data_IF_721200129782
#
_entry.id   IF_721200129782
#
_cell.length_a   1.000
_cell.length_b   1.000
_cell.length_c   1.000
_cell.angle_alpha   90.00
_cell.angle_beta   90.00
_cell.angle_gamma   90.00
#
_symmetry.space_group_name_H-M   'P 1'
#
loop_
_entity.id
_entity.type
_entity.pdbx_description
1 polymer ?
#
# COMPACT_ATOMS: atom_id res chain seq x y z
N UNK A 1 8.18 5.56 3.67
CA UNK A 1 7.90 5.19 4.32
C UNK A 1 9.40 4.34 5.38
N UNK A 2 9.79 3.62 5.20
CA UNK A 2 10.26 2.85 5.80
C UNK A 2 12.08 3.39 6.19
N UNK A 3 12.84 4.30 5.37
CA UNK A 3 13.25 5.04 5.67
C UNK A 3 13.07 6.48 6.66
N UNK A 4 11.95 6.97 7.04
CA UNK A 4 11.80 7.31 7.86
C UNK A 4 10.94 6.90 9.42
N UNK A 5 10.21 5.92 8.96
CA UNK A 5 10.48 5.00 10.41
C UNK A 5 11.76 4.79 11.26
N UNK A 6 12.60 4.13 10.14
CA UNK A 6 13.90 4.22 10.60
C UNK A 6 14.61 5.15 11.15
N UNK A 7 14.56 6.33 10.89
CA UNK A 7 15.09 7.78 10.75
C UNK A 7 14.66 7.76 12.48
N UNK A 8 12.90 8.02 12.61
CA UNK A 8 12.43 8.42 13.54
C UNK A 8 12.63 7.25 15.06
N UNK A 9 13.12 6.41 14.42
CA UNK A 9 13.17 5.15 15.42
C UNK A 9 11.95 4.12 15.71
N UNK A 10 11.87 3.92 14.99
CA UNK A 10 10.94 2.89 14.96
C UNK A 10 11.60 1.30 14.53
N UNK A 11 11.52 0.11 15.16
CA UNK A 11 11.61 -0.89 14.25
C UNK A 11 10.29 -1.29 13.80
N UNK A 12 11.44 -2.23 12.29
CA UNK A 12 10.34 -3.01 10.99
C UNK A 12 10.47 -3.60 11.36
N UNK A 13 9.64 -4.49 10.74
CA UNK A 13 9.19 -5.54 9.95
C UNK A 13 8.84 -5.48 8.48
N UNK A 14 9.48 -5.54 7.76
CA UNK A 14 8.41 -5.56 5.95
C UNK A 14 8.39 -6.76 5.25
N UNK A 15 7.06 -7.03 5.20
CA UNK A 15 6.50 -8.27 4.54
C UNK A 15 6.58 -7.96 2.64
N UNK A 16 6.86 -8.67 2.24
CA UNK A 16 6.60 -8.25 0.65
C UNK A 16 6.96 -9.80 -0.25
N UNK A 17 6.09 -10.16 -1.35
CA UNK A 17 6.33 -11.38 -1.88
C UNK A 17 6.58 -11.32 -3.58
N UNK A 18 7.61 -9.55 -3.83
CA UNK A 18 8.57 -9.68 -4.87
C UNK A 18 7.71 -9.49 -6.01
N UNK A 19 6.18 -9.51 -6.13
CA UNK A 19 5.44 -9.52 -7.36
C UNK A 19 5.92 -8.42 -8.21
N UNK A 20 5.62 -7.36 -7.98
CA UNK A 20 6.10 -5.63 -8.83
C UNK A 20 7.05 -5.00 -7.66
N UNK A 21 8.41 -5.49 -7.18
CA UNK A 21 8.96 -5.10 -6.28
C UNK A 21 10.22 -5.90 -6.36
N UNK A 22 11.73 -5.69 -6.04
CA UNK A 22 12.54 -6.19 -6.00
C UNK A 22 13.95 -6.50 -4.71
N UNK A 23 14.72 -6.77 -4.40
CA UNK A 23 15.71 -6.69 -3.19
C UNK A 23 16.43 -5.69 -2.97
N UNK A 24 16.94 -4.84 -4.33
CA UNK A 24 17.62 -3.62 -4.53
C UNK A 24 17.18 -2.53 -3.45
N UNK A 25 15.65 -2.44 -3.97
CA UNK A 25 15.01 -1.29 -2.86
C UNK A 25 15.23 -1.42 -1.35
N UNK A 26 15.19 -3.12 -0.89
CA UNK A 26 15.41 -3.07 0.55
C UNK A 26 16.59 -2.76 1.26
N UNK A 27 17.88 -3.08 0.28
CA UNK A 27 19.38 -2.73 0.54
C UNK A 27 19.76 -1.59 0.38
N UNK A 28 18.79 -1.07 -0.42
CA UNK A 28 19.25 0.83 -0.78
C UNK A 28 18.37 1.46 0.73
N UNK A 29 17.28 1.43 1.00
CA UNK A 29 16.21 1.46 2.13
C UNK A 29 17.42 1.19 3.63
N UNK A 30 18.36 0.08 3.91
CA UNK A 30 19.29 -0.19 4.76
C UNK A 30 20.66 0.80 4.42
N UNK A 31 20.80 1.19 3.43
CA UNK A 31 21.90 1.90 3.03
C UNK A 31 22.08 3.53 3.43
N UNK A 32 20.70 3.77 3.48
CA UNK A 32 20.06 5.56 3.11
C UNK A 32 19.85 5.76 4.67
N UNK A 33 18.81 4.61 5.85
CA UNK A 33 18.33 4.84 6.75
C UNK A 33 19.84 4.39 7.61
N UNK A 34 21.22 3.36 7.41
CA UNK A 34 22.10 3.53 8.16
C UNK A 34 21.39 1.85 9.24
N UNK A 35 20.72 2.03 8.88
CA UNK A 35 20.08 0.35 10.04
C UNK A 35 19.46 -0.60 9.21
N UNK A 36 19.41 -1.59 9.80
CA UNK A 36 19.04 -3.02 9.39
C UNK A 36 17.68 -2.96 9.82
N UNK A 37 16.88 -4.15 9.30
CA UNK A 37 15.55 -4.42 9.65
C UNK A 37 15.27 -5.66 9.21
N UNK A 38 14.04 -6.02 9.94
CA UNK A 38 13.95 -7.55 9.21
C UNK A 38 12.87 -7.63 7.87
N UNK A 39 13.08 -8.56 7.03
CA UNK A 39 12.50 -8.41 6.13
C UNK A 39 12.23 -10.41 5.55
N UNK A 40 10.23 -10.69 5.89
CA UNK A 40 9.90 -11.42 5.26
C UNK A 40 9.58 -11.57 4.10
N UNK A 41 10.14 -12.46 3.26
CA UNK A 41 9.01 -12.82 1.78
C UNK A 41 7.74 -14.00 2.10
N UNK A 42 6.77 -12.93 1.88
CA UNK A 42 5.40 -13.63 1.90
C UNK A 42 4.73 -12.88 1.35
N UNK A 43 3.55 -13.93 0.80
CA UNK A 43 2.46 -13.09 0.34
C UNK A 43 1.25 -13.07 1.77
N UNK A 44 0.33 -11.89 1.50
CA UNK A 44 -0.28 -11.76 2.50
C UNK A 44 -1.68 -12.43 2.02
N UNK A 45 -2.00 -13.06 1.12
CA UNK A 45 -3.30 -13.64 0.71
C UNK A 45 -2.91 -15.39 1.59
N UNK A 46 -1.56 -15.31 2.02
CA UNK A 46 -1.38 -16.74 2.70
C UNK A 46 -1.62 -16.28 4.23
N UNK A 47 -2.67 -16.87 4.80
CA UNK A 47 -2.86 -16.40 6.37
C UNK A 47 -2.43 -17.28 6.92
N UNK A 48 -1.34 -18.22 7.18
CA UNK A 48 -0.24 -19.09 7.38
C UNK A 48 0.86 -18.12 7.44
N UNK A 49 1.20 -17.65 6.31
CA UNK A 49 2.48 -17.07 5.77
C UNK A 49 2.35 -15.21 7.15
N UNK A 50 0.98 -14.91 7.00
CA UNK A 50 0.89 -13.70 7.62
C UNK A 50 1.02 -14.50 9.25
N UNK A 51 0.29 -15.42 9.72
CA UNK A 51 0.47 -15.90 11.34
C UNK A 51 1.85 -15.90 11.62
N UNK A 52 2.81 -16.50 10.73
CA UNK A 52 4.41 -16.77 11.53
C UNK A 52 4.67 -15.49 11.30
N UNK A 53 4.58 -14.45 10.69
CA UNK A 53 5.24 -13.28 11.13
C UNK A 53 5.13 -12.49 12.01
N UNK A 54 3.54 -12.98 12.62
CA UNK A 54 3.38 -12.26 13.79
C UNK A 54 3.80 -13.32 15.44
N UNK A 55 3.55 -14.71 14.77
CA UNK A 55 4.44 -15.62 15.73
C UNK A 55 6.28 -15.40 15.95
N UNK A 56 6.42 -15.04 15.43
CA UNK A 56 7.81 -14.69 15.31
C UNK A 56 8.23 -13.20 15.52
N UNK A 57 7.33 -11.96 15.84
CA UNK A 57 7.37 -10.79 16.06
C UNK A 57 6.38 -10.18 16.82
N UNK A 58 6.57 -10.90 18.43
CA UNK A 58 5.19 -10.83 19.27
C UNK A 58 4.95 -9.35 19.64
N UNK A 59 5.87 -8.22 19.22
CA UNK A 59 6.25 -6.84 19.60
C UNK A 59 5.58 -5.92 18.52
N UNK A 60 4.80 -6.28 17.44
CA UNK A 60 3.76 -5.70 16.35
C UNK A 60 3.23 -4.79 17.31
N UNK A 61 3.26 -3.33 17.26
CA UNK A 61 2.60 -2.65 17.52
C UNK A 61 1.36 -2.42 16.46
N UNK A 62 1.88 -1.77 15.45
CA UNK A 62 1.10 -1.69 14.35
C UNK A 62 1.48 -1.77 12.97
N UNK A 63 0.46 -1.99 11.88
CA UNK A 63 0.84 -2.61 10.56
C UNK A 63 0.01 -0.86 9.95
N UNK A 64 1.33 -1.23 8.67
CA UNK A 64 1.13 -0.48 7.82
C UNK A 64 0.36 -1.21 6.33
N UNK A 65 -0.45 -0.87 6.17
CA UNK A 65 -0.84 -1.84 4.99
C UNK A 65 -0.88 -1.41 3.75
N UNK A 66 0.72 -1.28 2.71
CA UNK A 66 0.28 -1.30 0.95
C UNK A 66 -0.23 -2.19 0.61
N UNK A 67 0.55 -3.37 0.44
CA UNK A 67 0.30 -5.01 0.17
C UNK A 67 -1.41 -4.98 -0.85
N UNK A 68 -1.30 -4.54 -2.26
CA UNK A 68 -2.33 -5.07 -2.83
C UNK A 68 -1.74 -4.39 -4.14
N UNK A 69 -2.89 -5.30 -5.21
CA UNK A 69 -2.43 -4.64 -6.61
C UNK A 69 -3.21 -3.40 -7.09
N UNK A 70 -2.74 -2.15 -7.66
CA UNK A 70 -2.86 -0.82 -7.86
C UNK A 70 -3.07 -0.40 -9.06
N UNK A 71 -2.97 -1.57 -10.34
CA UNK A 71 -3.04 -0.77 -11.54
C UNK A 71 -4.68 -0.55 -11.89
N UNK A 72 -4.85 0.76 -11.48
CA UNK A 72 -6.42 0.64 -12.59
C UNK A 72 -6.94 0.30 -13.90
N UNK A 73 -5.87 0.55 -14.52
CA UNK A 73 -6.63 -0.07 -16.11
C UNK A 73 -6.48 -1.58 -16.06
N UNK A 74 -5.31 -1.96 -15.27
CA UNK A 74 -5.29 -3.67 -15.23
C UNK A 74 -6.56 -4.26 -14.70
N UNK A 75 -7.14 -3.76 -13.62
CA UNK A 75 -8.22 -4.39 -12.54
C UNK A 75 -9.94 -4.50 -13.35
N UNK A 76 -9.85 -2.98 -14.39
CA UNK A 76 -10.45 -3.47 -15.58
C UNK A 76 -11.22 -4.44 -16.07
N UNK A 77 -9.51 -5.27 -16.60
CA UNK A 77 -9.51 -6.50 -17.17
C UNK A 77 -9.48 -7.49 -16.50
N UNK A 78 -8.69 -7.89 -15.11
CA UNK A 78 -8.54 -8.83 -14.24
C UNK A 78 -9.41 -8.53 -12.71
N UNK A 79 -11.19 -7.96 -13.19
CA UNK A 79 -11.46 -7.44 -11.74
C UNK A 79 -11.37 -8.42 -10.63
N UNK A 80 -11.35 -10.08 -10.81
CA UNK A 80 -11.62 -11.15 -9.79
C UNK A 80 -10.04 -11.31 -9.04
N UNK A 81 -9.21 -11.18 -10.04
CA UNK A 81 -7.73 -11.32 -9.02
C UNK A 81 -7.83 -10.34 -8.13
N UNK A 82 -8.40 -8.71 -8.65
CA UNK A 82 -7.84 -7.72 -7.89
C UNK A 82 -8.99 -7.59 -6.43
N UNK A 83 -9.88 -7.93 -6.49
CA UNK A 83 -11.22 -8.72 -5.59
C UNK A 83 -10.63 -9.32 -4.75
N UNK A 84 -9.86 -10.41 -5.47
CA UNK A 84 -9.35 -11.42 -4.61
C UNK A 84 -8.32 -10.96 -3.76
N UNK A 85 -7.17 -11.40 -4.38
CA UNK A 85 -5.82 -10.31 -4.28
C UNK A 85 -6.03 -9.07 -2.69
N UNK A 86 -6.84 -8.25 -2.98
CA UNK A 86 -6.95 -6.92 -2.12
C UNK A 86 -7.69 -7.46 -0.88
N UNK A 87 -8.17 -7.72 -1.08
CA UNK A 87 -9.85 -8.39 -0.08
C UNK A 87 -9.00 -9.19 1.37
N UNK A 88 -8.58 -10.39 0.66
CA UNK A 88 -7.99 -11.50 0.98
C UNK A 88 -6.64 -10.81 1.75
N UNK A 89 -5.82 -9.74 1.51
CA UNK A 89 -4.40 -9.15 2.28
C UNK A 89 -5.51 -8.62 3.27
N UNK A 90 -6.23 -7.63 3.60
CA UNK A 90 -6.84 -7.06 4.18
C UNK A 90 -7.49 -8.45 5.39
N UNK A 91 -8.15 -9.01 4.66
CA UNK A 91 -8.91 -10.03 5.95
C UNK A 91 -8.27 -10.69 6.61
N UNK A 92 -6.88 -11.59 5.87
CA UNK A 92 -5.84 -12.19 7.10
C UNK A 92 -5.40 -11.34 7.64
N UNK A 93 -4.70 -9.76 7.53
CA UNK A 93 -3.95 -9.22 7.77
C UNK A 93 -5.03 -8.84 9.29
N UNK A 94 -6.58 -8.79 9.87
CA UNK A 94 -7.22 -8.04 10.24
C UNK A 94 -7.36 -8.96 11.65
N UNK A 95 -7.58 -10.25 11.16
CA UNK A 95 -7.81 -11.76 11.58
C UNK A 95 -6.64 -11.73 12.26
N UNK A 96 -5.63 -11.89 11.86
CA UNK A 96 -4.07 -12.06 12.78
C UNK A 96 -3.83 -10.94 13.59
N UNK A 97 -4.32 -10.23 13.14
CA UNK A 97 -3.59 -8.92 14.45
C UNK A 97 -4.73 -8.92 15.33
N UNK A 98 -6.09 -9.80 15.36
CA UNK A 98 -6.78 -9.80 16.43
C UNK A 98 -6.48 -10.82 17.68
N UNK A 99 -5.64 -11.76 17.10
CA UNK A 99 -5.15 -13.19 17.94
C UNK A 99 -4.08 -12.88 18.68
N UNK A 100 -3.36 -11.82 18.05
CA UNK A 100 -2.05 -11.33 18.62
C UNK A 100 -1.85 -9.76 19.28
N UNK A 101 -3.40 -9.36 19.54
CA UNK A 101 -3.70 -7.90 20.55
C UNK A 101 -2.85 -7.03 19.83
N UNK A 102 -2.63 -6.87 18.20
CA UNK A 102 -2.52 -5.78 17.70
C UNK A 102 -3.44 -4.99 16.95
N UNK A 103 -3.50 -3.70 17.77
CA UNK A 103 -4.92 -3.21 17.80
C UNK A 103 -4.66 -1.72 16.52
N UNK A 104 -3.59 -1.58 15.94
CA UNK A 104 -3.52 -0.64 15.19
C UNK A 104 -3.13 -0.62 13.71
N UNK A 105 -3.82 -0.05 12.82
CA UNK A 105 -3.68 -0.09 11.21
C UNK A 105 -3.62 1.56 10.44
N UNK A 106 -2.86 1.29 9.74
CA UNK A 106 -2.55 2.40 8.77
C UNK A 106 -3.08 1.72 7.23
N UNK A 107 -4.27 2.02 6.85
CA UNK A 107 -4.39 1.64 5.91
C UNK A 107 -4.48 2.29 3.93
N UNK A 108 -3.20 2.03 2.82
CA UNK A 108 -3.07 2.61 2.17
C UNK A 108 -4.53 2.66 1.35
N UNK A 109 -5.47 3.61 1.16
CA UNK A 109 -6.07 3.99 0.86
C UNK A 109 -6.02 4.43 -1.01
N UNK A 110 -6.88 5.26 -1.09
CA UNK A 110 -7.11 6.19 -2.78
C UNK A 110 -7.24 6.68 -2.76
N UNK A 111 -7.32 8.17 -3.75
CA UNK A 111 -8.76 9.06 -4.04
C UNK A 111 -9.77 8.45 -4.62
N UNK A 112 -9.06 7.27 -5.77
CA UNK A 112 -10.23 6.34 -6.54
C UNK A 112 -11.79 6.05 -5.81
N UNK A 113 -11.80 6.02 -4.28
CA UNK A 113 -13.24 5.91 -3.50
C UNK A 113 -13.94 6.94 -3.63
N UNK A 114 -13.66 8.07 -4.23
CA UNK A 114 -14.58 9.23 -4.20
C UNK A 114 -15.04 9.21 -5.64
N UNK A 115 -14.89 8.61 -6.92
CA UNK A 115 -15.44 8.62 -7.77
C UNK A 115 -15.20 9.84 -8.69
N UNK A 116 -16.01 10.41 -9.54
CA UNK A 116 -16.21 11.29 -10.11
C UNK A 116 -16.87 12.79 -9.07
N UNK A 117 -16.13 12.93 -8.28
CA UNK A 117 -16.52 14.02 -7.36
C UNK A 117 -17.22 15.38 -7.83
N UNK A 118 -18.07 15.57 -7.21
CA UNK A 118 -19.22 17.07 -7.67
C UNK A 118 -18.44 17.60 -7.95
N UNK A 119 -17.23 17.92 -6.84
CA UNK A 119 -16.64 19.35 -6.74
C UNK A 119 -14.94 19.65 -6.51
N UNK A 120 -14.02 20.45 -6.64
CA UNK A 120 -12.68 20.39 -6.14
C UNK A 120 -12.41 21.71 -5.24
N UNK A 121 -11.77 21.67 -4.62
CA UNK A 121 -10.64 20.44 -3.98
C UNK A 121 -11.29 19.48 -3.52
N UNK A 122 -11.16 18.40 -3.37
CA UNK A 122 -11.95 16.98 -2.85
C UNK A 122 -11.51 16.98 -1.69
N UNK A 123 -12.68 16.40 -0.37
CA UNK A 123 -12.48 16.81 1.23
C UNK A 123 -12.70 15.32 1.61
N UNK A 124 -12.46 15.00 2.77
CA UNK A 124 -12.55 13.72 3.47
C UNK A 124 -13.78 13.43 3.73
N UNK A 125 -14.99 14.69 3.95
CA UNK A 125 -16.36 13.80 4.23
C UNK A 125 -17.25 14.42 2.94
N UNK A 126 -16.58 13.91 1.44
CA UNK A 126 -17.11 13.29 0.31
C UNK A 126 -17.64 12.15 -0.15
N UNK A 127 -18.89 11.93 -0.31
CA UNK A 127 -19.59 10.79 -0.22
C UNK A 127 -18.21 9.91 -1.03
N UNK A 128 -18.35 8.09 -0.50
CA UNK A 128 -17.52 7.60 -1.41
C UNK A 128 -18.10 6.30 -1.74
N UNK A 129 -17.63 5.76 -3.20
CA UNK A 129 -18.31 4.30 -3.32
C UNK A 129 -18.59 4.35 -5.04
N UNK A 130 -19.18 5.80 -5.69
CA UNK A 130 -19.16 5.65 -6.36
C UNK A 130 -17.88 5.49 -7.43
N UNK A 131 -17.28 4.26 -7.69
CA UNK A 131 -15.94 4.24 -8.44
C UNK A 131 -15.87 3.92 -9.74
N UNK A 132 -15.29 4.16 -10.36
CA UNK A 132 -15.23 3.50 -11.81
C UNK A 132 -14.16 2.24 -12.49
N UNK A 133 -14.10 2.06 -11.66
CA UNK A 133 -12.96 0.55 -11.93
C UNK A 133 -12.86 -0.43 -10.48
N UNK A 134 -12.57 -1.49 -10.81
CA UNK A 134 -12.49 -2.57 -10.00
C UNK A 134 -11.46 -2.24 -8.75
N UNK A 135 -10.31 -1.56 -8.96
CA UNK A 135 -9.12 -1.51 -7.65
C UNK A 135 -9.75 -0.36 -7.17
N UNK A 136 -10.62 0.69 -7.45
CA UNK A 136 -11.02 1.59 -6.64
C UNK A 136 -12.06 0.89 -5.32
N UNK A 137 -13.10 0.28 -6.13
CA UNK A 137 -14.27 -0.43 -5.88
C UNK A 137 -13.36 -1.65 -4.43
N UNK A 138 -12.15 -1.99 -4.71
CA UNK A 138 -11.58 -2.72 -3.81
C UNK A 138 -11.28 -2.09 -2.49
N UNK A 139 -10.82 -0.92 -2.69
CA UNK A 139 -10.61 -0.08 -1.72
C UNK A 139 -11.64 0.38 -0.98
N UNK A 140 -12.81 0.97 -1.52
CA UNK A 140 -14.29 1.34 -0.97
C UNK A 140 -14.71 -0.34 -0.02
N UNK A 141 -14.46 -0.86 -0.27
CA UNK A 141 -14.71 -2.34 0.17
C UNK A 141 -13.89 -2.43 1.45
N UNK A 142 -12.62 -2.15 1.79
CA UNK A 142 -11.60 -2.65 2.89
C UNK A 142 -11.70 -1.44 3.46
N UNK A 143 -12.03 0.22 3.03
CA UNK A 143 -12.36 0.75 3.91
C UNK A 143 -13.50 0.70 5.07
N UNK A 144 -14.63 0.32 3.87
CA UNK A 144 -15.91 -0.06 4.96
C UNK A 144 -15.74 -1.35 5.93
N UNK A 145 -15.02 -2.68 5.06
CA UNK A 145 -14.84 -3.68 6.19
C UNK A 145 -13.79 -3.22 7.43
N UNK A 146 -12.87 -2.36 7.65
CA UNK A 146 -12.09 -1.57 8.20
C UNK A 146 -12.90 -0.92 9.70
N UNK A 147 -13.73 0.29 8.90
CA UNK A 147 -14.94 1.02 9.67
C UNK A 147 -15.64 0.32 10.84
N UNK A 148 -16.41 -1.06 10.00
CA UNK A 148 -17.23 -2.24 10.59
C UNK A 148 -16.70 -3.02 11.47
N UNK A 149 -15.19 -3.08 11.44
CA UNK A 149 -14.28 -3.70 12.62
C UNK A 149 -13.90 -3.09 13.25
N UNK A 150 -13.93 -1.52 13.35
CA UNK A 150 -13.82 -0.46 14.64
C UNK A 150 -15.25 -0.52 15.10
N UNK A 151 -15.88 -0.66 14.57
CA UNK A 151 -17.49 -0.28 15.41
C UNK A 151 -17.54 -1.36 16.33
N UNK A 152 -17.28 -3.16 15.80
CA UNK A 152 -17.57 -4.07 16.99
C UNK A 152 -16.09 -4.38 17.82
N UNK A 153 -14.86 -3.59 17.61
CA UNK A 153 -13.96 -3.44 18.43
C UNK A 153 -13.50 -2.27 18.64
N UNK A 154 -14.03 -1.59 20.21
CA UNK A 154 -13.59 -0.65 20.31
C UNK A 154 -11.72 -0.75 20.38
N UNK A 155 -11.17 -1.46 20.55
CA UNK A 155 -9.48 -1.10 20.98
C UNK A 155 -9.28 -1.09 19.65
N UNK A 156 -9.89 -1.18 18.32
CA UNK A 156 -9.16 -1.14 17.16
C UNK A 156 -9.24 0.27 16.23
N UNK A 157 -7.74 0.60 15.78
CA UNK A 157 -7.90 1.91 16.06
C UNK A 157 -6.85 1.93 14.17
N UNK A 158 -7.90 2.39 13.55
CA UNK A 158 -7.77 2.15 12.08
C UNK A 158 -7.62 3.94 11.64
N UNK A 159 -6.48 4.35 10.52
CA UNK A 159 -6.15 5.24 10.10
C UNK A 159 -6.47 4.61 8.42
N UNK A 160 -7.04 5.43 7.96
CA UNK A 160 -7.55 5.72 6.56
C UNK A 160 -7.09 6.77 5.54
N UNK A 161 -5.61 6.23 4.66
CA UNK A 161 -5.11 7.24 4.11
C UNK A 161 -5.51 7.24 2.01
N UNK A 162 -5.99 8.12 2.25
CA UNK A 162 -6.65 8.38 0.74
C UNK A 162 -5.69 8.99 -0.15
N UNK A 163 -4.83 8.47 -0.91
CA UNK A 163 -3.48 9.14 -1.85
C UNK A 163 -4.24 9.56 -3.07
N UNK A 164 -3.84 10.56 -3.26
CA UNK A 164 -3.45 10.90 -5.08
C UNK A 164 -2.67 10.26 -6.03
N UNK A 165 -2.20 11.01 -6.21
CA UNK A 165 -0.95 10.46 -7.25
C UNK A 165 0.48 11.38 -6.57
N UNK A 166 1.09 10.68 -5.34
CA UNK A 166 2.02 11.00 -4.98
C UNK A 166 3.41 11.26 -5.68
N UNK A 167 3.85 12.25 -5.77
CA UNK A 167 5.17 12.14 -6.67
C UNK A 167 6.50 12.16 -5.78
N UNK A 168 7.44 12.31 -5.94
CA UNK A 168 8.76 12.65 -5.63
C UNK A 168 9.41 11.11 -4.64
N UNK A 169 10.90 11.05 -4.87
CA UNK A 169 11.38 10.29 -4.30
C UNK A 169 12.16 10.82 -2.94
N UNK A 170 13.17 9.97 -2.20
CA UNK A 170 13.70 10.13 -1.41
C UNK A 170 15.11 10.87 -1.73
N UNK A 171 15.46 12.13 -1.18
CA UNK A 171 16.62 13.53 -1.29
C UNK A 171 17.67 12.89 -2.03
N UNK A 172 18.19 11.40 -1.32
CA UNK A 172 19.27 10.74 -1.83
C UNK A 172 19.33 10.04 -3.33
N UNK A 173 18.61 10.45 -4.06
CA UNK A 173 18.06 10.22 -5.39
C UNK A 173 18.19 8.46 -5.47
N UNK A 174 18.77 7.54 -4.33
CA UNK A 174 18.83 6.03 -4.53
C UNK A 174 17.77 5.20 -5.07
N UNK A 175 16.42 5.82 -4.15
CA UNK A 175 15.27 5.29 -4.08
C UNK A 175 14.47 6.00 -5.12
N UNK A 176 12.90 5.18 -5.73
CA UNK A 176 12.48 5.96 -6.62
C UNK A 176 11.46 4.68 -6.61
N UNK A 177 9.97 5.24 -7.87
CA UNK A 177 9.63 4.20 -8.36
C UNK A 177 9.96 3.41 -9.55
N UNK A 178 10.02 2.14 -9.27
CA UNK A 178 10.80 1.20 -10.12
C UNK A 178 9.87 -0.24 -10.43
N UNK A 179 8.34 -0.24 -10.91
CA UNK A 179 7.97 -1.25 -11.12
C UNK A 179 8.54 -1.94 -11.98
N UNK A 180 7.82 -3.70 -12.16
CA UNK A 180 8.32 -4.45 -12.91
C UNK A 180 7.24 -4.18 -13.83
N UNK A 181 7.61 -4.02 -15.41
CA UNK A 181 6.62 -3.51 -16.22
C UNK A 181 7.02 -2.43 -16.77
N UNK A 182 5.70 -1.66 -17.29
CA UNK A 182 5.65 -0.65 -17.89
C UNK A 182 4.75 0.22 -16.56
N UNK A 183 5.38 1.94 -16.02
CA UNK A 183 4.86 2.57 -15.34
C UNK A 183 3.35 2.99 -16.02
N UNK A 184 2.66 3.30 -14.73
CA UNK A 184 1.10 3.51 -14.87
C UNK A 184 1.33 5.07 -14.20
N UNK A 185 1.82 5.59 -13.78
CA UNK A 185 1.97 7.01 -13.18
C UNK A 185 2.74 7.97 -13.95
N UNK A 186 2.32 8.99 -14.56
CA UNK A 186 2.85 10.07 -15.30
C UNK A 186 3.77 10.42 -15.19
N UNK A 187 4.75 10.65 -14.08
CA UNK A 187 5.76 11.29 -13.59
C UNK A 187 7.08 10.55 -14.15
N UNK A 188 7.31 8.75 -13.59
CA UNK A 188 7.91 8.06 -14.81
C UNK A 188 8.02 8.26 -16.23
N UNK A 189 7.08 8.48 -17.03
CA UNK A 189 7.31 9.35 -18.25
C UNK A 189 8.23 10.49 -18.25
N UNK A 190 7.66 11.56 -17.84
CA UNK A 190 8.44 12.77 -17.48
C UNK A 190 9.62 12.57 -17.50
N UNK A 191 10.18 11.62 -16.62
CA UNK A 191 11.58 11.34 -16.52
C UNK A 191 12.11 10.95 -17.27
N UNK A 192 11.79 9.73 -18.22
CA UNK A 192 11.73 8.75 -19.49
C UNK A 192 11.93 9.99 -19.94
N UNK A 193 11.32 11.24 -20.56
CA UNK A 193 12.12 11.97 -21.53
C UNK A 193 12.96 12.87 -21.25
N UNK A 194 12.94 13.41 -19.66
CA UNK A 194 13.77 13.93 -19.62
C UNK A 194 15.44 13.35 -19.50
N UNK A 195 15.44 12.34 -19.65
CA UNK A 195 16.46 11.59 -19.58
C UNK A 195 17.05 11.13 -20.98
N UNK A 196 15.89 11.61 -21.88
CA UNK A 196 16.56 11.09 -23.56
C UNK A 196 15.82 9.65 -23.87
N UNK A 197 15.32 8.94 -22.88
CA UNK A 197 14.90 7.40 -23.26
C UNK A 197 13.59 7.55 -23.99
N UNK A 198 12.61 8.91 -24.01
CA UNK A 198 11.31 9.13 -24.85
C UNK A 198 11.94 9.87 -25.68
N UNK A 199 10.72 10.28 -26.83
CA UNK A 199 10.85 11.37 -27.35
C UNK A 199 9.90 12.64 -26.66
N UNK A 200 8.66 12.02 -26.41
CA UNK A 200 7.55 12.90 -25.40
C UNK A 200 7.31 12.05 -24.75
N UNK A 201 6.12 13.06 -23.93
CA UNK A 201 4.61 12.20 -22.99
C UNK A 201 3.35 12.56 -24.38
N UNK A 202 3.00 10.86 -24.49
CA UNK A 202 1.75 11.49 -24.07
C UNK A 202 0.31 11.40 -23.46
N UNK A 203 -0.55 12.15 -23.91
CA UNK A 203 -1.36 12.76 -22.80
C UNK A 203 -2.71 12.38 -23.68
#
# INVERSE_FOLDING_TARGET
>A
TCVELLAAGYDIVVADNYYNSCPEALARVKKIAGKDFRFVEADMTDKDAVEKIFAENEDIDCVIQFAAYKAVGESVSKPIEYYSNNLACTLNILDVMRRHNCHNIIFSSSATVYGDPASVPIREDFPVGATTNPYGTTKVFTERILTDCCKADPELNVALLRYFNPIGAHPSGKIGEDPNGIPNNLVPYIAKVAVGKLEKVHV
#
